data_IF_061156117695
#
_entry.id   IF_061156117695
#
_cell.length_a   1.000
_cell.length_b   1.000
_cell.length_c   1.000
_cell.angle_alpha   90.00
_cell.angle_beta   90.00
_cell.angle_gamma   90.00
#
_symmetry.space_group_name_H-M   'P 1'
#
loop_
_entity.id
_entity.type
_entity.pdbx_description
1 polymer ?
#
# COMPACT_ATOMS: atom_id res chain seq x y z
N UNK A 1 -5.31 27.37 12.29
CA UNK A 1 -5.37 25.54 12.72
C UNK A 1 -5.05 25.32 10.80
N UNK A 2 -4.47 24.36 10.47
CA UNK A 2 -4.19 23.97 9.28
C UNK A 2 -5.63 23.08 9.04
N UNK A 3 -5.81 22.95 7.74
CA UNK A 3 -7.39 22.46 7.17
C UNK A 3 -6.53 21.29 7.16
N UNK A 4 -7.22 19.76 7.73
CA UNK A 4 -6.96 18.41 7.77
C UNK A 4 -7.28 18.43 6.57
N UNK A 5 -7.48 17.84 5.42
CA UNK A 5 -7.75 17.21 4.22
C UNK A 5 -8.57 15.64 4.25
N UNK A 6 -8.10 14.75 5.57
CA UNK A 6 -8.64 13.89 6.24
C UNK A 6 -9.82 13.96 7.36
N UNK A 7 -10.54 13.01 6.37
CA UNK A 7 -11.65 12.45 6.97
C UNK A 7 -11.55 11.76 8.13
N UNK A 8 -10.51 12.33 9.36
CA UNK A 8 -10.36 11.62 10.42
C UNK A 8 -11.22 10.35 11.36
N UNK A 9 -12.66 10.96 11.07
CA UNK A 9 -13.53 10.20 11.61
C UNK A 9 -13.38 8.89 10.81
N UNK A 10 -13.84 8.98 9.70
CA UNK A 10 -13.75 7.84 8.80
C UNK A 10 -12.61 7.20 8.50
N UNK A 11 -11.18 7.46 8.19
CA UNK A 11 -10.25 6.55 8.70
C UNK A 11 -10.05 6.18 9.78
N UNK A 12 -10.40 6.79 10.98
CA UNK A 12 -10.31 6.05 12.16
C UNK A 12 -11.67 5.23 12.77
N UNK A 13 -12.24 4.98 11.63
CA UNK A 13 -13.49 3.54 11.88
C UNK A 13 -13.35 2.75 10.75
N UNK A 14 -12.44 3.00 9.76
CA UNK A 14 -12.20 2.04 9.16
C UNK A 14 -10.56 1.09 9.04
N UNK A 15 -9.90 2.14 9.75
CA UNK A 15 -8.40 1.48 10.91
C UNK A 15 -8.77 0.51 11.93
N UNK A 16 -10.20 1.00 12.88
CA UNK A 16 -10.29 0.14 13.58
C UNK A 16 -10.97 -1.22 13.22
N UNK A 17 -11.72 -1.39 12.32
CA UNK A 17 -12.47 -2.35 11.25
C UNK A 17 -11.50 -3.11 10.51
N UNK A 18 -10.63 -2.70 10.15
CA UNK A 18 -9.39 -3.64 9.31
C UNK A 18 -8.17 -3.83 10.34
N UNK A 19 -7.82 -3.42 11.39
CA UNK A 19 -6.71 -3.76 12.67
C UNK A 19 -7.67 -5.02 13.50
N UNK A 20 -8.71 -4.76 13.90
CA UNK A 20 -9.27 -6.22 13.84
C UNK A 20 -9.45 -7.07 13.41
N UNK A 21 -9.58 -6.88 11.79
CA UNK A 21 -9.15 -8.41 11.13
C UNK A 21 -8.59 -8.47 10.86
N UNK A 22 -7.56 -8.21 10.98
CA UNK A 22 -5.57 -8.49 10.97
C UNK A 22 -5.67 -9.14 11.64
N UNK A 23 -6.00 -8.55 13.46
CA UNK A 23 -6.03 -9.23 14.48
C UNK A 23 -6.44 -10.94 14.76
N UNK A 24 -7.64 -10.92 13.82
CA UNK A 24 -8.76 -12.14 13.67
C UNK A 24 -7.89 -13.22 13.03
N UNK A 25 -6.93 -13.20 12.38
CA UNK A 25 -6.15 -14.04 11.63
C UNK A 25 -4.22 -14.31 12.57
N UNK A 26 -4.58 -13.60 13.40
CA UNK A 26 -3.20 -13.39 14.37
C UNK A 26 -1.83 -12.40 13.60
N UNK A 27 -2.47 -12.06 12.90
CA UNK A 27 -1.25 -10.96 11.91
C UNK A 27 -1.10 -9.78 13.01
N UNK A 28 -0.20 -9.03 12.80
CA UNK A 28 0.30 -8.00 13.76
C UNK A 28 0.69 -6.80 12.53
N UNK A 29 1.75 -7.49 11.53
CA UNK A 29 1.85 -5.84 10.63
C UNK A 29 1.48 -6.01 9.65
N UNK A 30 1.54 -4.75 8.99
CA UNK A 30 0.50 -4.35 8.17
C UNK A 30 1.56 -3.10 7.04
N UNK A 31 0.81 -2.89 6.50
CA UNK A 31 0.74 -1.65 5.45
C UNK A 31 -0.59 -1.05 4.97
N UNK A 32 -0.83 0.28 5.96
CA UNK A 32 -2.16 0.92 5.20
C UNK A 32 -1.50 1.81 4.66
N UNK A 33 -2.36 2.33 3.38
CA UNK A 33 -2.46 3.17 2.82
C UNK A 33 -3.57 4.19 2.68
N UNK A 34 -3.42 5.42 2.48
CA UNK A 34 -4.61 6.34 2.77
C UNK A 34 -4.77 7.09 1.56
N UNK A 35 -5.47 7.26 0.50
CA UNK A 35 -6.02 8.71 -0.46
C UNK A 35 -6.87 9.78 -0.49
N UNK A 36 -6.66 11.00 -0.71
CA UNK A 36 -7.56 11.97 -1.07
C UNK A 36 -7.30 13.08 -1.48
N UNK A 37 -8.85 13.75 -2.22
CA UNK A 37 -8.32 14.76 -3.18
C UNK A 37 -8.44 15.93 -2.02
N UNK A 38 -7.16 16.84 -2.90
CA UNK A 38 -7.00 18.21 -2.39
C UNK A 38 -8.05 19.06 -2.61
N UNK A 39 -8.58 19.48 -3.97
CA UNK A 39 -9.31 19.94 -4.37
C UNK A 39 -10.13 19.96 -5.16
N UNK A 40 -10.69 18.97 -4.89
CA UNK A 40 -11.60 18.21 -6.09
C UNK A 40 -13.24 17.37 -4.92
N UNK A 41 -14.06 17.68 -5.72
CA UNK A 41 -15.31 16.53 -4.98
C UNK A 41 -15.80 15.84 -6.38
N UNK A 42 -16.09 14.43 -5.99
CA UNK A 42 -16.46 13.47 -7.15
C UNK A 42 -17.66 13.09 -6.64
N UNK A 43 -18.81 12.65 -6.71
CA UNK A 43 -19.16 11.82 -5.89
C UNK A 43 -19.97 11.00 -7.38
N UNK A 44 -19.09 9.40 -7.46
CA UNK A 44 -18.97 8.56 -8.71
C UNK A 44 -20.13 7.40 -7.89
N UNK A 45 -21.06 6.93 -9.15
CA UNK A 45 -21.28 5.71 -8.75
C UNK A 45 -21.16 4.68 -8.22
N UNK A 46 -21.34 3.69 -7.37
CA UNK A 46 -21.04 2.44 -6.90
C UNK A 46 -20.75 1.19 -8.47
N UNK A 47 -21.08 1.24 -9.33
CA UNK A 47 -20.88 0.30 -10.40
C UNK A 47 -19.57 1.04 -10.84
N UNK A 48 -19.50 1.82 -11.01
CA UNK A 48 -18.21 2.93 -11.98
C UNK A 48 -17.48 2.69 -10.91
N UNK A 49 -17.28 2.86 -9.69
CA UNK A 49 -16.17 2.96 -8.51
C UNK A 49 -15.79 1.17 -9.01
N UNK A 50 -16.60 0.35 -8.64
CA UNK A 50 -16.39 -0.85 -8.92
C UNK A 50 -15.24 -1.39 -10.25
N UNK A 51 -15.92 -0.77 -11.26
CA UNK A 51 -15.13 -0.60 -12.81
C UNK A 51 -13.48 0.12 -12.64
N UNK A 52 -13.80 0.86 -12.32
CA UNK A 52 -12.31 2.01 -12.18
C UNK A 52 -11.52 1.48 -11.54
N UNK A 53 -11.72 0.88 -9.78
CA UNK A 53 -10.85 -0.01 -9.17
C UNK A 53 -10.25 -1.63 -9.96
N UNK A 54 -11.29 -2.15 -10.56
CA UNK A 54 -10.80 -3.16 -11.50
C UNK A 54 -9.81 -2.97 -12.07
N UNK A 55 -10.26 -1.84 -13.58
CA UNK A 55 -9.12 -1.59 -14.03
C UNK A 55 -7.21 -1.19 -13.62
N UNK A 56 -7.54 -0.06 -12.14
CA UNK A 56 -6.80 0.39 -11.46
C UNK A 56 -5.43 -0.71 -11.41
N UNK A 57 -6.04 -1.77 -11.10
CA UNK A 57 -5.26 -3.46 -10.53
C UNK A 57 -3.81 -3.53 -11.45
N UNK A 58 -2.68 -3.40 -10.80
CA UNK A 58 -1.50 -3.88 -11.48
C UNK A 58 -0.93 -5.46 -10.96
N UNK A 59 -0.82 -6.26 -12.04
CA UNK A 59 -0.78 -7.91 -11.88
C UNK A 59 1.03 -8.20 -11.73
N UNK A 60 1.45 -7.33 -11.53
CA UNK A 60 2.82 -8.02 -11.59
C UNK A 60 3.56 -8.42 -10.86
N UNK A 61 3.50 -8.56 -9.73
CA UNK A 61 3.96 -9.09 -8.14
C UNK A 61 2.80 -9.21 -7.18
N UNK A 62 2.61 -10.49 -6.83
CA UNK A 62 1.89 -10.99 -5.75
C UNK A 62 0.47 -10.57 -6.19
N UNK A 63 -0.41 -10.83 -5.24
CA UNK A 63 -1.52 -10.17 -4.81
C UNK A 63 -1.48 -8.51 -5.17
N UNK A 64 -2.47 -7.98 -6.12
CA UNK A 64 -2.46 -6.69 -5.77
C UNK A 64 -2.79 -5.62 -4.91
N UNK A 65 -2.34 -4.45 -4.81
CA UNK A 65 -3.02 -3.53 -4.05
C UNK A 65 -4.17 -3.31 -4.32
N UNK A 66 -5.48 -3.41 -4.11
CA UNK A 66 -6.90 -3.48 -3.53
C UNK A 66 -7.29 -4.09 -5.09
N UNK A 67 -6.92 -5.93 -4.09
CA UNK A 67 -7.56 -6.36 -5.06
C UNK A 67 -9.31 -6.79 -5.23
N UNK A 68 -9.91 -6.96 -6.44
CA UNK A 68 -11.10 -7.23 -6.87
C UNK A 68 -11.22 -8.21 -7.10
N UNK A 69 -11.83 -9.54 -6.39
CA UNK A 69 -12.04 -10.44 -6.51
C UNK A 69 -13.83 -10.98 -7.11
N UNK A 70 -14.07 -11.87 -7.90
CA UNK A 70 -15.48 -11.90 -8.51
C UNK A 70 -15.91 -13.48 -7.88
N UNK A 71 -15.32 -13.90 -6.69
CA UNK A 71 -15.53 -14.95 -5.99
C UNK A 71 -16.72 -14.53 -4.69
N UNK A 72 -17.81 -14.82 -4.50
CA UNK A 72 -19.21 -14.13 -4.19
C UNK A 72 -18.98 -13.78 -2.88
N UNK A 73 -17.84 -14.67 -1.66
CA UNK A 73 -18.01 -13.86 -0.89
C UNK A 73 -16.65 -13.22 -0.14
N UNK A 74 -15.73 -13.21 -1.63
CA UNK A 74 -14.85 -12.49 -1.41
C UNK A 74 -14.55 -10.99 -1.93
N UNK A 75 -15.95 -10.85 -3.02
CA UNK A 75 -15.81 -10.13 -3.99
C UNK A 75 -16.28 -8.50 -2.93
N UNK A 76 -16.13 -7.32 -4.00
CA UNK A 76 -16.41 -5.81 -3.39
C UNK A 76 -17.56 -5.96 -3.30
N UNK A 77 -18.61 -5.48 -2.10
CA UNK A 77 -19.93 -5.05 -1.54
C UNK A 77 -19.98 -3.73 -2.04
N UNK A 78 -21.29 -3.12 -2.40
CA UNK A 78 -21.65 -2.05 -2.34
C UNK A 78 -22.01 -1.12 -1.20
N UNK A 79 -21.89 -0.09 -0.72
CA UNK A 79 -22.09 0.42 0.60
C UNK A 79 -23.13 1.74 -0.12
N UNK A 80 -23.54 2.36 0.96
CA UNK A 80 -24.02 3.77 0.63
C UNK A 80 -23.25 5.48 0.61
N UNK A 81 -21.94 4.77 0.63
CA UNK A 81 -20.91 5.98 1.01
C UNK A 81 -19.33 5.18 -0.12
N UNK A 82 -19.71 4.12 -0.87
CA UNK A 82 -18.87 3.66 -1.80
C UNK A 82 -18.97 1.73 -2.16
N UNK A 83 -17.80 1.53 -2.32
CA UNK A 83 -17.58 -0.20 -2.29
C UNK A 83 -16.66 -0.18 -1.52
N UNK A 84 -16.73 -1.84 -1.07
CA UNK A 84 -15.85 -2.04 0.01
C UNK A 84 -15.57 -3.57 -0.26
N UNK A 85 -14.11 -4.24 0.28
CA UNK A 85 -13.38 -5.65 -0.02
C UNK A 85 -12.69 -5.77 1.90
N UNK A 86 -13.50 -6.76 2.10
CA UNK A 86 -12.38 -7.65 2.77
C UNK A 86 -12.15 -9.25 2.99
N UNK A 87 -10.94 -9.09 2.53
CA UNK A 87 -10.37 -10.53 2.00
C UNK A 87 -9.57 -11.12 3.38
N UNK A 88 -10.17 -12.23 3.70
CA UNK A 88 -9.20 -12.99 4.72
C UNK A 88 -9.04 -14.44 3.91
N UNK A 89 -7.72 -15.02 4.26
CA UNK A 89 -7.74 -15.74 3.51
C UNK A 89 -6.49 -16.89 4.61
N UNK A 90 -7.32 -17.98 5.02
CA UNK A 90 -7.23 -18.67 6.22
C UNK A 90 -7.21 -20.19 5.29
N UNK A 91 -6.04 -21.08 4.84
CA UNK A 91 -5.58 -22.11 4.86
C UNK A 91 -4.86 -22.94 5.46
N UNK A 92 -4.86 -24.38 6.00
CA UNK A 92 -4.46 -25.15 7.10
C UNK A 92 -2.92 -25.33 6.69
N UNK A 93 -2.39 -24.72 5.36
CA UNK A 93 -1.03 -25.04 5.26
C UNK A 93 -0.30 -24.42 4.12
N UNK A 94 -1.25 -23.22 4.36
CA UNK A 94 -0.97 -21.67 3.70
C UNK A 94 -0.80 -20.27 4.56
N UNK A 95 0.17 -19.85 4.57
CA UNK A 95 0.18 -18.38 5.23
C UNK A 95 -0.90 -17.27 5.03
N UNK A 96 -1.54 -17.53 5.95
CA UNK A 96 -3.11 -16.42 6.22
C UNK A 96 -2.69 -15.03 5.90
N UNK A 97 -3.33 -14.32 5.35
CA UNK A 97 -3.33 -13.34 4.66
C UNK A 97 -4.66 -12.83 5.32
N UNK A 98 -4.38 -11.20 5.14
CA UNK A 98 -5.75 -10.62 5.33
C UNK A 98 -6.07 -8.74 4.15
N UNK A 99 -6.96 -8.38 3.98
CA UNK A 99 -6.52 -7.66 3.13
C UNK A 99 -8.16 -6.84 3.31
N UNK A 100 -7.82 -5.29 3.74
CA UNK A 100 -9.03 -4.29 3.61
C UNK A 100 -8.98 -3.30 2.75
N UNK A 101 -10.27 -3.19 2.32
CA UNK A 101 -9.79 -1.53 1.64
C UNK A 101 -11.42 -0.95 1.38
N UNK A 102 -11.28 0.20 1.17
CA UNK A 102 -12.86 0.88 0.98
C UNK A 102 -12.44 2.36 0.02
N UNK A 103 -12.97 2.46 -1.14
CA UNK A 103 -13.29 3.42 -2.47
C UNK A 103 -14.30 4.24 -2.04
N UNK A 104 -14.38 5.26 -1.16
CA UNK A 104 -15.74 6.39 -1.35
C UNK A 104 -16.10 6.89 -2.32
N UNK A 105 -17.54 7.03 -2.50
CA UNK A 105 -17.99 8.03 -3.71
C UNK A 105 -17.23 9.44 -3.97
N UNK A 106 -16.87 9.85 -3.16
CA UNK A 106 -15.79 11.24 -3.55
C UNK A 106 -14.11 10.63 -3.77
N UNK A 107 -13.80 9.71 -3.98
CA UNK A 107 -12.67 9.30 -4.59
C UNK A 107 -11.51 8.91 -3.20
N UNK A 108 -12.10 9.38 -1.88
CA UNK A 108 -11.49 8.80 -0.57
C UNK A 108 -11.40 7.40 -0.76
N UNK A 109 -9.50 6.48 -0.62
CA UNK A 109 -9.35 5.53 -0.61
C UNK A 109 -8.91 5.03 0.79
N UNK A 110 -8.87 3.86 1.03
CA UNK A 110 -8.29 3.43 2.19
C UNK A 110 -7.99 1.95 2.10
N UNK A 111 -6.87 1.13 2.51
CA UNK A 111 -6.50 -0.40 2.54
C UNK A 111 -5.89 -0.46 3.74
N UNK A 112 -5.89 -1.36 4.20
CA UNK A 112 -4.59 -1.98 5.25
C UNK A 112 -4.57 -3.61 4.70
N UNK A 113 -3.23 -4.30 5.12
CA UNK A 113 -2.83 -5.34 4.37
C UNK A 113 -1.56 -6.22 5.35
N UNK A 114 -2.22 -7.31 5.98
CA UNK A 114 -0.45 -7.63 6.16
C UNK A 114 0.49 -7.87 5.29
N UNK A 115 1.43 -7.69 6.14
CA UNK A 115 2.39 -7.80 5.13
C UNK A 115 3.13 -9.21 4.50
N UNK A 116 3.55 -9.07 3.58
CA UNK A 116 3.82 -10.31 2.38
C UNK A 116 4.78 -11.19 2.90
N UNK A 117 5.72 -10.63 3.53
CA UNK A 117 6.84 -10.87 4.47
C UNK A 117 6.78 -12.18 5.23
N UNK A 118 5.54 -11.84 6.24
CA UNK A 118 4.98 -12.49 6.80
C UNK A 118 4.79 -13.82 6.25
N UNK A 119 4.32 -14.41 5.02
CA UNK A 119 4.16 -15.52 3.96
C UNK A 119 5.36 -15.72 3.55
N UNK A 120 6.77 -15.60 4.39
CA UNK A 120 8.17 -15.91 3.46
C UNK A 120 9.22 -16.28 4.79
N UNK A 121 9.10 -15.09 5.58
CA UNK A 121 9.80 -15.53 6.72
C UNK A 121 9.80 -14.17 8.17
N UNK A 122 9.00 -14.80 8.63
CA UNK A 122 8.30 -14.22 9.70
C UNK A 122 9.39 -13.57 10.67
N UNK A 123 9.32 -12.07 11.47
CA UNK A 123 10.15 -11.01 11.87
C UNK A 123 10.50 -10.81 10.66
N UNK A 124 10.45 -10.36 9.49
CA UNK A 124 11.01 -10.10 8.33
C UNK A 124 10.62 -8.98 7.77
N UNK A 125 11.46 -7.63 7.03
CA UNK A 125 10.78 -6.88 5.95
C UNK A 125 11.79 -6.99 4.82
N UNK A 126 11.57 -7.31 3.65
CA UNK A 126 11.87 -7.06 2.40
C UNK A 126 12.12 -5.75 1.73
N UNK A 127 13.19 -4.96 2.04
CA UNK A 127 13.32 -3.67 1.39
C UNK A 127 12.51 -3.85 0.05
N UNK A 128 13.13 -4.69 -0.35
CA UNK A 128 12.64 -4.66 -2.51
C UNK A 128 11.44 -4.86 -2.53
N UNK A 129 10.65 -6.23 -1.72
CA UNK A 129 9.05 -5.97 -1.91
C UNK A 129 8.34 -4.80 -1.21
N UNK A 130 8.39 -3.86 -0.13
CA UNK A 130 8.17 -2.94 0.17
C UNK A 130 8.42 -1.50 -0.71
N UNK A 131 9.92 -1.52 -1.65
CA UNK A 131 9.22 -0.47 -2.60
C UNK A 131 8.48 -0.57 -3.86
N UNK A 132 8.68 -2.39 -4.11
CA UNK A 132 7.44 -2.66 -5.22
C UNK A 132 5.88 -2.29 -4.89
N UNK A 133 5.95 -2.33 -3.57
CA UNK A 133 4.15 -2.10 -2.80
C UNK A 133 4.03 -0.89 -2.63
N UNK A 134 5.15 0.26 -2.57
CA UNK A 134 4.94 1.32 -2.63
C UNK A 134 4.64 2.05 -4.23
N UNK A 135 5.56 1.61 -4.87
CA UNK A 135 5.65 1.46 -6.35
C UNK A 135 4.15 1.31 -6.77
N UNK A 136 3.41 -0.09 -6.41
CA UNK A 136 2.53 -0.41 -7.12
C UNK A 136 1.43 0.78 -6.66
N UNK A 137 1.56 1.35 -5.15
CA UNK A 137 0.16 1.88 -4.59
C UNK A 137 0.43 3.05 -5.29
N UNK A 138 1.53 4.09 -5.67
CA UNK A 138 1.21 5.17 -6.60
C UNK A 138 1.01 5.02 -8.00
N UNK A 139 1.71 3.82 -8.56
CA UNK A 139 0.92 3.51 -10.19
C UNK A 139 -0.30 3.09 -9.76
N UNK A 140 -1.36 2.52 -8.61
CA UNK A 140 -2.48 2.06 -8.45
C UNK A 140 -3.15 3.88 -8.73
N UNK A 141 -3.13 4.10 -7.49
CA UNK A 141 -3.50 5.96 -7.09
C UNK A 141 -3.61 6.68 -8.73
N UNK A 142 -2.16 6.71 -9.58
CA UNK A 142 -2.46 7.56 -10.68
C UNK A 142 -3.76 7.15 -11.54
N UNK A 143 -3.35 5.57 -11.78
CA UNK A 143 -4.43 5.16 -12.87
C UNK A 143 -6.04 5.01 -12.08
N UNK A 144 -6.44 5.09 -11.10
CA UNK A 144 -7.60 5.35 -10.44
C UNK A 144 -7.84 6.46 -10.61
N UNK A 145 -7.15 7.61 -10.03
CA UNK A 145 -7.57 8.89 -10.78
C UNK A 145 -8.28 8.76 -11.95
N UNK A 146 -7.09 9.00 -12.89
CA UNK A 146 -7.61 8.52 -14.20
C UNK A 146 -8.45 8.12 -14.64
N UNK A 147 -9.21 6.99 -14.14
CA UNK A 147 -9.97 5.87 -14.71
C UNK A 147 -11.63 6.64 -13.84
N UNK A 148 -11.19 7.61 -13.18
CA UNK A 148 -12.20 8.57 -12.20
C UNK A 148 -12.29 9.40 -13.36
N UNK A 149 -11.96 9.89 -13.98
CA UNK A 149 -11.86 11.53 -15.55
C UNK A 149 -11.19 12.98 -14.38
N UNK A 150 -9.98 12.37 -13.75
CA UNK A 150 -9.67 13.67 -12.71
C UNK A 150 -8.85 14.03 -13.95
N UNK A 151 -8.59 15.51 -14.07
CA UNK A 151 -7.53 16.29 -14.52
C UNK A 151 -6.24 15.86 -14.07
N UNK A 152 -5.19 15.89 -15.25
CA UNK A 152 -3.60 14.98 -14.65
C UNK A 152 -2.84 15.88 -13.81
N UNK A 153 -2.82 17.41 -13.31
CA UNK A 153 -2.45 18.21 -12.58
C UNK A 153 -3.76 18.06 -11.10
N UNK A 154 -4.81 17.17 -10.96
CA UNK A 154 -5.41 17.07 -10.23
C UNK A 154 -4.48 16.42 -9.21
N UNK A 155 -4.72 17.70 -8.02
CA UNK A 155 -3.55 17.50 -6.46
C UNK A 155 -4.51 16.13 -5.62
N UNK A 156 -3.60 15.37 -4.73
CA UNK A 156 -4.13 14.33 -4.11
C UNK A 156 -3.05 14.03 -2.85
N UNK A 157 -3.32 13.60 -2.22
CA UNK A 157 -2.91 13.05 -0.88
C UNK A 157 -2.32 11.78 -1.04
N UNK A 158 -1.37 11.22 -0.97
CA UNK A 158 -1.24 9.82 -0.50
C UNK A 158 -0.55 9.72 1.30
N UNK A 159 -0.87 8.70 2.11
CA UNK A 159 -0.68 8.37 3.03
C UNK A 159 -0.27 6.99 3.13
N UNK A 160 1.12 6.26 3.46
CA UNK A 160 1.42 5.13 4.00
C UNK A 160 2.13 4.97 4.96
N UNK A 161 1.84 4.07 5.91
CA UNK A 161 1.88 3.70 7.13
C UNK A 161 2.35 2.25 7.25
N UNK A 162 3.49 1.97 8.42
CA UNK A 162 3.79 0.63 8.12
C UNK A 162 3.65 0.34 9.57
N UNK A 163 3.13 -0.41 9.81
CA UNK A 163 3.17 -0.99 11.51
C UNK A 163 3.45 -2.45 11.81
N UNK A 164 3.69 -2.55 13.20
CA UNK A 164 4.61 -4.12 13.70
C UNK A 164 6.07 -3.75 13.34
N UNK A 165 6.71 -3.06 13.21
CA UNK A 165 8.23 -2.67 12.42
C UNK A 165 8.93 -3.18 13.92
N UNK A 166 8.63 -2.70 15.39
CA UNK A 166 9.64 -2.87 16.44
C UNK A 166 10.09 -4.48 16.26
N UNK A 167 11.29 -5.06 16.44
CA UNK A 167 12.10 -6.55 16.40
C UNK A 167 12.22 -7.13 15.28
N UNK A 168 11.63 -6.37 13.63
CA UNK A 168 11.60 -6.98 12.54
C UNK A 168 13.14 -6.86 12.14
N UNK A 169 13.22 -7.33 11.34
CA UNK A 169 14.72 -7.53 10.84
C UNK A 169 14.67 -7.10 9.71
N UNK A 170 15.45 -6.07 8.58
CA UNK A 170 15.43 -6.09 6.96
C UNK A 170 16.60 -6.76 6.36
N UNK A 171 15.94 -6.97 5.37
CA UNK A 171 16.43 -8.04 4.07
C UNK A 171 16.07 -7.66 2.96
N UNK A 172 16.41 -9.07 2.39
CA UNK A 172 16.11 -9.05 1.04
C UNK A 172 15.31 -10.66 0.43
N UNK A 173 14.60 -10.30 -0.01
CA UNK A 173 13.62 -11.32 -0.24
C UNK A 173 14.48 -12.77 -1.48
N UNK A 174 15.56 -11.66 -2.23
CA UNK A 174 17.03 -12.91 -3.03
C UNK A 174 17.57 -13.78 -2.20
N UNK A 175 17.65 -14.82 -2.47
CA UNK A 175 18.75 -15.68 -2.12
C UNK A 175 20.11 -15.67 -2.84
N UNK A 176 19.59 -15.21 -3.88
CA UNK A 176 21.15 -14.98 -4.65
C UNK A 176 22.07 -13.53 -3.64
N UNK A 177 21.38 -12.70 -3.24
CA UNK A 177 21.80 -11.49 -2.75
C UNK A 177 22.24 -12.00 -1.16
N UNK A 178 22.72 -12.85 -0.65
CA UNK A 178 23.05 -13.08 0.61
C UNK A 178 23.99 -11.82 1.42
N UNK A 179 22.77 -11.42 1.65
CA UNK A 179 23.44 -10.05 3.00
C UNK A 179 24.09 -10.57 3.82
N UNK A 180 25.16 -10.78 4.27
CA UNK A 180 25.74 -11.01 5.44
C UNK A 180 24.81 -11.04 6.40
N UNK A 181 24.36 -11.78 7.25
CA UNK A 181 22.75 -12.14 8.51
C UNK A 181 23.23 -10.97 9.36
N UNK A 182 23.04 -9.70 9.11
CA UNK A 182 23.17 -8.15 9.65
C UNK A 182 22.03 -9.04 10.94
N UNK A 183 22.36 -9.24 12.12
CA UNK A 183 21.56 -9.12 13.00
C UNK A 183 20.98 -7.08 13.95
N UNK A 184 22.34 -6.08 12.92
CA UNK A 184 22.42 -5.19 13.68
C UNK A 184 20.80 -4.20 12.32
N UNK A 185 20.27 -4.85 11.38
CA UNK A 185 19.16 -4.04 11.01
C UNK A 185 17.82 -4.52 11.47
N UNK A 186 17.42 -4.41 12.87
CA UNK A 186 16.47 -4.37 13.76
C UNK A 186 15.69 -2.83 13.78
N UNK A 187 14.38 -2.96 13.73
CA UNK A 187 13.85 -1.58 13.76
C UNK A 187 13.21 -1.60 15.78
N UNK A 188 13.56 -0.70 15.76
CA UNK A 188 13.25 -0.01 17.61
C UNK A 188 11.75 0.56 17.28
N UNK A 189 11.33 0.99 16.02
CA UNK A 189 10.00 1.56 15.99
C UNK A 189 9.61 0.56 15.90
N UNK A 190 8.10 1.13 16.17
CA UNK A 190 7.06 -0.24 15.97
C UNK A 190 6.11 0.55 14.57
N UNK A 191 6.32 1.72 14.30
CA UNK A 191 5.59 2.04 13.29
C UNK A 191 6.28 3.61 12.60
N UNK A 192 5.97 3.47 10.80
CA UNK A 192 6.37 4.97 10.20
C UNK A 192 5.48 5.34 9.27
N UNK A 193 5.27 6.01 9.49
CA UNK A 193 4.19 6.93 8.35
C UNK A 193 5.12 7.82 7.40
N UNK A 194 4.51 7.97 6.16
CA UNK A 194 4.72 9.26 5.25
C UNK A 194 3.93 10.05 4.21
N UNK A 195 3.61 10.72 4.30
CA UNK A 195 2.71 11.41 3.39
C UNK A 195 3.07 12.32 2.50
N UNK A 196 3.20 12.40 1.08
CA UNK A 196 2.91 13.29 0.21
C UNK A 196 1.36 13.60 -0.50
N UNK A 197 1.74 15.12 -1.16
CA UNK A 197 1.26 15.65 -1.88
C UNK A 197 1.58 15.42 -3.34
N UNK A 198 1.01 14.61 -4.19
CA UNK A 198 0.90 14.92 -5.69
C UNK A 198 0.51 15.30 -6.71
N UNK A 199 0.12 14.88 -8.17
CA UNK A 199 -0.42 14.90 -9.11
C UNK A 199 -0.57 13.52 -9.92
N UNK A 200 -1.43 13.12 -10.88
CA UNK A 200 -1.27 12.21 -11.81
C UNK A 200 0.29 12.27 -12.31
N UNK A 201 0.26 13.22 -13.06
CA UNK A 201 1.36 13.62 -14.16
C UNK A 201 2.80 13.60 -13.25
N UNK A 202 2.75 14.17 -12.20
CA UNK A 202 4.12 13.86 -11.13
C UNK A 202 4.41 12.27 -10.50
N UNK A 203 2.57 11.70 -10.38
CA UNK A 203 3.04 10.09 -10.30
C UNK A 203 3.37 9.46 -11.56
N UNK A 204 3.27 9.69 -12.36
CA UNK A 204 3.94 8.81 -13.77
C UNK A 204 5.12 9.30 -14.11
N UNK A 205 5.69 10.95 -14.07
CA UNK A 205 6.85 11.37 -14.70
C UNK A 205 8.43 11.20 -13.08
N UNK A 206 7.57 11.27 -11.92
CA UNK A 206 8.85 11.32 -11.01
C UNK A 206 8.28 10.28 -9.97
N UNK A 207 7.95 9.25 -10.08
CA UNK A 207 7.76 7.77 -9.84
C UNK A 207 9.29 7.71 -9.15
N UNK A 208 10.11 7.91 -9.42
CA UNK A 208 11.25 7.15 -8.39
C UNK A 208 11.54 8.40 -7.35
N UNK A 209 11.28 9.30 -7.58
CA UNK A 209 11.49 10.31 -6.51
C UNK A 209 10.82 10.01 -5.50
N UNK A 210 9.23 9.75 -5.78
CA UNK A 210 8.13 9.44 -4.73
C UNK A 210 7.99 8.70 -4.15
N UNK A 211 8.52 7.19 -4.84
CA UNK A 211 8.58 6.03 -3.75
C UNK A 211 9.86 6.15 -2.95
N UNK A 212 11.38 7.05 -2.99
CA UNK A 212 12.32 7.35 -2.32
C UNK A 212 12.00 8.03 -1.01
N UNK A 213 11.13 9.40 -0.81
CA UNK A 213 10.45 9.86 0.04
C UNK A 213 9.74 8.92 0.78
N UNK A 214 8.89 7.62 0.85
CA UNK A 214 8.59 7.01 1.37
C UNK A 214 9.21 5.66 2.27
N UNK A 215 10.42 4.98 1.32
CA UNK A 215 11.25 4.30 1.50
C UNK A 215 12.19 4.59 2.26
N UNK A 216 12.83 5.71 2.09
CA UNK A 216 13.89 6.47 3.34
C UNK A 216 13.43 6.45 4.57
N UNK A 217 12.21 7.50 4.88
CA UNK A 217 11.75 6.90 6.37
C UNK A 217 11.70 5.82 6.79
N UNK A 218 10.74 4.87 6.13
CA UNK A 218 10.86 3.42 6.34
C UNK A 218 11.99 2.29 6.73
N UNK A 219 13.46 3.00 5.90
CA UNK A 219 14.24 2.16 5.78
C UNK A 219 15.33 2.72 7.20
N UNK A 220 14.99 3.93 7.52
CA UNK A 220 16.16 4.31 8.54
C UNK A 220 15.91 4.01 9.48
N UNK A 221 15.10 3.63 10.23
CA UNK A 221 14.22 2.72 11.29
C UNK A 221 15.26 1.10 11.41
N UNK A 222 15.55 1.17 10.43
CA UNK A 222 16.33 -0.59 10.42
C UNK A 222 17.72 -0.03 11.07
N UNK A 223 17.98 0.72 12.17
CA UNK A 223 19.44 0.81 12.47
C UNK A 223 20.20 2.03 10.88
N UNK A 224 19.88 2.63 10.68
CA UNK A 224 20.01 4.03 10.01
C UNK A 224 20.52 3.48 9.02
N UNK A 225 19.49 2.41 8.04
CA UNK A 225 20.24 1.79 6.86
C UNK A 225 19.24 2.78 5.32
N UNK A 226 20.49 3.04 5.10
CA UNK A 226 20.52 3.93 3.84
C UNK A 226 20.44 2.84 2.80
N UNK A 227 19.48 2.94 1.87
CA UNK A 227 19.33 1.83 0.33
C UNK A 227 20.08 3.24 -0.58
N UNK A 228 20.81 2.37 -1.25
CA UNK A 228 21.68 3.09 -2.34
C UNK A 228 20.65 3.32 -3.68
N UNK A 229 20.76 4.76 -4.11
CA UNK A 229 19.41 4.94 -4.99
C UNK A 229 19.48 4.47 -6.44
N UNK A 230 20.27 3.40 -6.98
CA UNK A 230 20.69 3.25 -8.35
C UNK A 230 19.52 1.76 -8.06
N UNK A 231 19.65 0.85 -7.23
CA UNK A 231 18.76 -0.03 -6.41
C UNK A 231 17.76 0.12 -6.45
N UNK A 232 17.07 1.06 -5.95
CA UNK A 232 15.79 1.47 -5.82
C UNK A 232 15.16 1.79 -7.18
N UNK A 233 16.04 2.79 -8.08
CA UNK A 233 15.51 2.87 -9.38
C UNK A 233 15.07 1.47 -10.45
N UNK A 234 16.30 0.69 -10.22
CA UNK A 234 16.72 -0.79 -10.74
C UNK A 234 15.29 -1.34 -10.46
N UNK A 235 14.90 -1.38 -8.93
CA UNK A 235 13.77 -2.43 -8.81
C UNK A 235 12.65 -1.72 -9.18
N UNK A 236 12.30 -0.14 -8.97
CA UNK A 236 10.80 0.48 -9.67
C UNK A 236 10.52 -0.20 -11.31
N UNK A 237 11.99 0.17 -12.10
CA UNK A 237 11.78 0.48 -13.66
C UNK A 237 10.99 -1.51 -13.70
N UNK A 238 12.05 -2.21 -13.27
CA UNK A 238 11.70 -3.67 -13.81
C UNK A 238 10.33 -3.85 -13.05
N UNK A 239 9.73 -3.48 -12.09
CA UNK A 239 8.03 -3.85 -11.74
C UNK A 239 7.51 -3.02 -12.91
N UNK A 240 7.93 -1.96 -13.28
CA UNK A 240 6.84 -0.99 -14.35
C UNK A 240 7.27 -1.91 -15.40
N UNK A 241 8.25 -2.12 -16.08
CA UNK A 241 8.26 -3.45 -17.18
C UNK A 241 7.83 -4.50 -17.34
N UNK A 242 6.89 -4.91 -15.89
CA UNK A 242 6.53 -6.64 -15.40
C UNK A 242 7.29 -6.91 -15.17
N UNK A 243 8.55 -6.99 -14.75
CA UNK A 243 9.44 -7.38 -14.46
C UNK A 243 9.42 -8.21 -12.52
N UNK A 244 9.80 -8.91 -12.40
CA UNK A 244 9.70 -9.56 -10.88
C UNK A 244 11.01 -9.10 -10.26
N UNK A 245 11.06 -8.69 -8.80
CA UNK A 245 12.81 -8.46 -8.38
C UNK A 245 12.85 -8.74 -7.22
#
# INVERSE_FOLDING_TARGET
MAKSYWDEEWISKQRERAINGLKSIQRSAFMEVQMTLRDLTINVQQGELLRQARQAQIKTFGWPIALVLDRDDLRSKPTNDGIVAEIIIQEQDRRNSYDYWMLRKNGDFYLLKSIFEDERQENTIFFNTRIVRITETLLYAARLYSGLNLPRDARYFVLIRHGGLKGRILSTSSIARRFPPSTDRVSSENKVYTEIETTIEQTESQLVELVEKFTQPLFVVFNFFELNRGVLEEIINNFVKGEVT
#
